data_IF_056474398430
#
_entry.id   IF_056474398430
#
_cell.length_a   1.000
_cell.length_b   1.000
_cell.length_c   1.000
_cell.angle_alpha   90.00
_cell.angle_beta   90.00
_cell.angle_gamma   90.00
#
_symmetry.space_group_name_H-M   'P 1'
#
loop_
_entity.id
_entity.type
_entity.pdbx_description
1 polymer ?
#
# COMPACT_ATOMS: atom_id res chain seq x y z
N UNK A 1 -8.66 -20.94 -51.20
CA UNK A 1 -8.26 -19.61 -50.04
C UNK A 1 -8.82 -19.43 -49.19
N UNK A 2 -10.13 -19.33 -49.32
CA UNK A 2 -11.42 -19.31 -48.04
C UNK A 2 -11.56 -19.74 -46.78
N UNK A 3 -10.71 -20.85 -46.83
CA UNK A 3 -11.14 -21.37 -45.14
C UNK A 3 -9.78 -20.93 -44.55
N UNK A 4 -8.28 -20.29 -45.18
CA UNK A 4 -7.06 -19.90 -44.71
C UNK A 4 -7.37 -18.26 -44.00
N UNK A 5 -8.51 -18.03 -44.66
CA UNK A 5 -8.53 -16.20 -44.07
C UNK A 5 -9.00 -16.10 -43.00
N UNK A 6 -10.21 -17.56 -42.84
CA UNK A 6 -10.78 -16.98 -41.50
C UNK A 6 -9.73 -17.48 -40.02
N UNK A 7 -9.34 -18.19 -40.21
CA UNK A 7 -7.87 -18.85 -39.51
C UNK A 7 -6.77 -17.94 -39.12
N UNK A 8 -6.48 -16.79 -40.59
CA UNK A 8 -5.67 -15.77 -40.54
C UNK A 8 -6.35 -14.63 -39.78
N UNK A 9 -7.42 -13.92 -39.54
CA UNK A 9 -8.13 -13.09 -39.80
C UNK A 9 -8.59 -13.57 -37.78
N UNK A 10 -8.94 -15.09 -37.28
CA UNK A 10 -9.34 -15.33 -36.46
C UNK A 10 -7.59 -14.94 -34.86
N UNK A 11 -7.20 -15.90 -35.32
CA UNK A 11 -5.25 -15.30 -35.21
C UNK A 11 -4.74 -13.81 -34.98
N UNK A 12 -4.95 -13.15 -35.99
CA UNK A 12 -4.85 -11.60 -35.56
C UNK A 12 -6.09 -11.06 -34.54
N UNK A 13 -6.98 -11.72 -34.54
CA UNK A 13 -7.69 -10.57 -33.54
C UNK A 13 -7.40 -11.10 -32.49
N UNK A 14 -6.97 -12.52 -32.57
CA UNK A 14 -6.97 -13.19 -30.59
C UNK A 14 -5.17 -12.06 -30.30
N UNK A 15 -4.61 -12.17 -31.31
CA UNK A 15 -3.46 -11.38 -31.10
C UNK A 15 -3.75 -9.97 -30.84
N UNK A 16 -4.13 -9.30 -31.06
CA UNK A 16 -4.53 -8.19 -30.44
C UNK A 16 -4.75 -7.92 -29.69
N UNK A 17 -6.06 -8.73 -29.10
CA UNK A 17 -6.72 -8.74 -27.73
C UNK A 17 -5.97 -8.93 -26.88
N UNK A 18 -4.82 -10.27 -27.30
CA UNK A 18 -3.47 -10.47 -25.96
C UNK A 18 -2.60 -9.65 -25.62
N UNK A 19 -2.06 -8.83 -26.93
CA UNK A 19 -0.87 -8.67 -27.22
C UNK A 19 -0.83 -6.39 -27.51
N UNK A 20 -2.07 -6.40 -27.83
CA UNK A 20 -1.95 -4.76 -28.25
C UNK A 20 -1.64 -3.78 -27.38
N UNK A 21 -2.36 -4.23 -25.90
CA UNK A 21 -2.30 -3.06 -24.55
C UNK A 21 -0.78 -3.63 -24.00
N UNK A 22 -0.41 -2.70 -23.46
CA UNK A 22 1.18 -3.05 -22.07
C UNK A 22 -0.22 -3.55 -21.05
N UNK A 23 -1.53 -2.68 -20.60
CA UNK A 23 -2.48 -3.29 -19.85
C UNK A 23 -3.49 -4.03 -20.17
N UNK A 24 -3.10 -5.82 -19.82
CA UNK A 24 -3.84 -6.41 -20.64
C UNK A 24 -5.54 -6.68 -20.38
N UNK A 25 -6.21 -6.76 -21.16
CA UNK A 25 -7.82 -6.28 -21.04
C UNK A 25 -8.15 -8.00 -21.50
N UNK A 26 -9.54 -8.44 -20.21
CA UNK A 26 -10.44 -9.45 -21.13
C UNK A 26 -11.03 -9.61 -22.55
N UNK A 27 -10.93 -10.46 -23.03
CA UNK A 27 -11.41 -10.24 -24.64
C UNK A 27 -12.56 -9.49 -24.89
N UNK A 28 -13.39 -9.60 -23.61
CA UNK A 28 -15.42 -8.91 -23.76
C UNK A 28 -14.59 -7.43 -23.75
N UNK A 29 -14.33 -7.43 -22.69
CA UNK A 29 -14.16 -5.73 -22.11
C UNK A 29 -12.86 -5.04 -23.41
N UNK A 30 -12.21 -6.07 -24.03
CA UNK A 30 -11.28 -5.07 -25.24
C UNK A 30 -12.50 -4.76 -26.31
N UNK A 31 -13.54 -6.05 -26.31
CA UNK A 31 -14.12 -5.63 -27.45
C UNK A 31 -15.15 -4.45 -27.58
N UNK A 32 -15.56 -4.67 -26.86
CA UNK A 32 -16.73 -3.52 -26.07
C UNK A 32 -15.86 -2.59 -26.11
N UNK A 33 -14.87 -2.17 -25.44
CA UNK A 33 -14.05 -0.78 -25.53
C UNK A 33 -14.06 -0.28 -27.15
N UNK A 34 -13.35 -1.25 -28.07
CA UNK A 34 -13.00 -1.16 -29.43
C UNK A 34 -14.45 -0.25 -30.28
N UNK A 35 -15.60 -1.53 -29.81
CA UNK A 35 -16.66 -1.14 -30.53
C UNK A 35 -17.21 0.77 -30.05
N UNK A 36 -17.24 1.05 -28.87
CA UNK A 36 -17.41 2.36 -28.30
C UNK A 36 -16.53 3.23 -28.83
N UNK A 37 -15.10 2.78 -29.26
CA UNK A 37 -14.43 3.94 -30.02
C UNK A 37 -14.51 3.89 -31.39
N UNK A 38 -15.17 3.03 -31.63
CA UNK A 38 -15.61 2.79 -32.79
C UNK A 38 -17.37 3.82 -33.80
N UNK A 39 -17.63 3.71 -32.57
CA UNK A 39 -19.38 4.63 -32.65
C UNK A 39 -18.63 5.87 -32.22
N UNK A 40 -17.75 6.13 -32.03
CA UNK A 40 -17.23 7.96 -30.91
C UNK A 40 -16.37 8.34 -32.20
N UNK A 41 -15.46 7.77 -32.94
CA UNK A 41 -15.41 7.84 -34.80
C UNK A 41 -13.69 7.58 -33.73
N UNK A 42 -13.60 7.33 -32.41
CA UNK A 42 -11.99 7.56 -31.66
C UNK A 42 -11.88 8.27 -30.65
N UNK A 43 -12.99 9.75 -30.46
CA UNK A 43 -13.26 10.35 -29.91
C UNK A 43 -13.82 9.78 -28.46
N UNK A 44 -12.38 10.00 -27.36
CA UNK A 44 -12.20 9.41 -25.81
C UNK A 44 -13.77 9.86 -24.72
N UNK A 45 -13.61 11.58 -25.27
CA UNK A 45 -14.72 12.15 -24.22
C UNK A 45 -16.15 11.65 -24.67
N UNK A 46 -16.55 10.87 -25.54
CA UNK A 46 -17.99 10.67 -25.65
C UNK A 46 -18.61 9.20 -25.15
N UNK A 47 -17.20 8.50 -24.59
CA UNK A 47 -17.37 7.41 -24.24
C UNK A 47 -17.91 7.16 -22.90
N UNK A 48 -18.90 6.13 -22.59
CA UNK A 48 -19.49 6.04 -21.09
C UNK A 48 -18.05 6.40 -20.27
N UNK A 49 -18.85 6.01 -18.79
CA UNK A 49 -17.44 6.01 -18.03
C UNK A 49 -17.05 5.42 -18.05
N UNK A 50 -17.14 3.52 -17.92
CA UNK A 50 -16.68 1.98 -18.03
C UNK A 50 -15.81 2.18 -19.33
N UNK A 51 -16.21 3.07 -20.28
CA UNK A 51 -14.97 2.49 -21.50
C UNK A 51 -13.75 3.83 -20.93
N UNK A 52 -13.98 4.90 -20.80
CA UNK A 52 -13.40 6.06 -20.27
C UNK A 52 -12.55 5.52 -19.32
N UNK A 53 -12.88 4.81 -18.37
CA UNK A 53 -12.09 3.96 -17.69
C UNK A 53 -10.97 2.89 -18.74
N UNK A 54 -11.47 2.34 -19.02
CA UNK A 54 -10.81 1.12 -19.89
C UNK A 54 -9.51 1.98 -20.61
N UNK A 55 -10.29 2.79 -21.40
CA UNK A 55 -9.53 3.52 -22.20
C UNK A 55 -8.12 4.09 -22.00
N UNK A 56 -8.85 4.52 -20.39
CA UNK A 56 -7.54 5.64 -19.44
C UNK A 56 -6.82 4.51 -19.12
N UNK A 57 -6.69 3.04 -19.03
CA UNK A 57 -6.70 2.00 -18.48
C UNK A 57 -5.10 1.17 -19.46
N UNK A 58 -5.65 1.51 -20.49
CA UNK A 58 -4.55 0.70 -21.92
C UNK A 58 -3.97 2.20 -22.60
N UNK A 59 -3.61 2.64 -22.42
CA UNK A 59 -3.56 4.04 -23.34
C UNK A 59 -2.27 4.76 -22.19
N UNK A 60 -1.39 4.02 -21.61
CA UNK A 60 -0.39 4.76 -20.84
C UNK A 60 0.62 6.01 -21.32
N UNK A 61 0.78 7.24 -20.46
CA UNK A 61 1.58 7.51 -21.75
C UNK A 61 2.85 7.25 -21.38
N UNK A 62 4.07 7.61 -22.07
CA UNK A 62 5.43 7.39 -22.15
C UNK A 62 6.12 8.20 -21.08
N UNK A 63 7.35 7.64 -20.39
CA UNK A 63 7.65 8.52 -19.02
C UNK A 63 8.63 8.88 -19.84
N UNK A 64 9.50 8.77 -20.76
CA UNK A 64 10.47 9.37 -21.39
C UNK A 64 9.99 10.72 -22.35
N UNK A 65 8.57 11.28 -22.59
CA UNK A 65 8.17 11.81 -23.04
C UNK A 65 8.60 13.18 -22.28
N UNK A 66 8.75 14.23 -23.64
CA UNK A 66 9.19 15.26 -23.00
C UNK A 66 8.05 16.24 -22.77
N UNK A 67 8.53 17.06 -21.63
CA UNK A 67 7.55 17.94 -20.62
C UNK A 67 7.95 19.82 -20.58
N UNK A 68 6.93 20.09 -20.94
CA UNK A 68 7.91 21.75 -21.25
C UNK A 68 8.44 21.94 -22.45
N UNK A 69 8.97 23.40 -22.56
CA UNK A 69 9.12 24.62 -24.10
C UNK A 69 10.56 24.34 -23.71
N UNK A 70 11.45 24.74 -22.62
CA UNK A 70 12.70 25.28 -22.46
C UNK A 70 13.20 24.42 -21.65
N UNK A 71 13.33 23.38 -20.49
CA UNK A 71 14.18 22.93 -19.91
C UNK A 71 13.31 21.46 -20.62
N UNK A 72 14.00 20.20 -21.70
CA UNK A 72 13.68 19.05 -21.68
C UNK A 72 13.60 18.05 -20.75
N UNK A 73 12.78 18.22 -19.71
CA UNK A 73 12.28 17.26 -18.78
C UNK A 73 11.84 16.14 -19.18
N UNK A 74 11.51 15.02 -18.97
CA UNK A 74 10.82 13.81 -19.06
C UNK A 74 9.84 13.86 -17.94
N UNK A 75 9.34 13.32 -18.39
CA UNK A 75 7.56 13.01 -17.35
C UNK A 75 8.36 12.55 -16.34
N UNK A 76 9.27 11.60 -16.53
CA UNK A 76 9.74 10.85 -15.22
C UNK A 76 10.28 11.41 -14.05
N UNK A 77 10.84 12.45 -14.26
CA UNK A 77 11.70 13.57 -13.87
C UNK A 77 10.58 14.39 -12.87
N UNK A 78 9.93 14.31 -13.14
CA UNK A 78 8.35 15.25 -12.27
C UNK A 78 8.02 14.10 -11.83
N UNK A 79 8.38 12.63 -11.57
CA UNK A 79 7.35 11.68 -10.67
C UNK A 79 8.38 11.82 -9.39
N UNK A 80 7.36 12.26 -8.36
CA UNK A 80 8.05 11.90 -6.90
C UNK A 80 8.12 10.28 -5.76
N UNK A 81 9.11 10.10 -6.15
CA UNK A 81 9.39 8.81 -5.09
C UNK A 81 8.18 8.64 -4.09
N UNK A 82 7.29 7.49 -3.67
CA UNK A 82 6.53 7.12 -2.93
C UNK A 82 7.10 6.57 -1.89
N UNK A 83 8.59 6.37 -1.58
CA UNK A 83 9.30 6.33 -0.77
C UNK A 83 9.80 6.88 0.65
N UNK A 84 10.00 6.75 2.00
CA UNK A 84 9.94 7.86 2.88
C UNK A 84 10.77 8.61 2.96
N UNK A 85 11.06 9.69 2.86
CA UNK A 85 12.20 10.62 2.97
C UNK A 85 12.80 10.44 4.45
N UNK A 86 14.20 10.82 4.50
CA UNK A 86 15.05 10.82 5.17
C UNK A 86 14.55 11.38 6.55
N UNK A 87 13.69 12.21 7.23
CA UNK A 87 13.14 12.90 7.51
C UNK A 87 12.36 11.94 8.32
N UNK A 88 11.55 11.27 7.13
CA UNK A 88 10.07 10.28 8.19
C UNK A 88 11.11 9.22 8.30
N UNK A 89 12.05 8.72 7.82
CA UNK A 89 12.62 7.87 8.37
C UNK A 89 13.51 7.80 9.79
N UNK A 90 13.95 9.09 10.07
CA UNK A 90 14.39 9.73 11.58
C UNK A 90 13.41 9.21 12.25
N UNK A 91 12.49 10.36 11.73
CA UNK A 91 11.07 10.30 12.53
C UNK A 91 10.77 9.57 13.15
N UNK A 92 10.73 8.03 12.38
CA UNK A 92 10.19 6.90 12.80
C UNK A 92 10.94 5.87 13.31
N UNK A 93 12.65 6.02 13.41
CA UNK A 93 13.49 5.32 14.28
C UNK A 93 13.25 6.28 15.75
N UNK A 94 13.55 7.27 15.93
CA UNK A 94 13.45 8.13 16.99
C UNK A 94 12.12 7.77 17.91
N UNK A 95 11.08 7.75 17.34
CA UNK A 95 9.74 7.02 17.65
C UNK A 95 10.10 5.35 18.31
N UNK A 96 10.23 4.28 17.36
CA UNK A 96 11.11 3.54 18.10
C UNK A 96 12.06 3.27 19.16
N UNK A 97 12.76 4.10 19.16
CA UNK A 97 14.07 4.24 20.09
C UNK A 97 12.74 4.71 21.28
N UNK A 98 12.44 5.72 21.38
CA UNK A 98 11.08 6.58 22.44
C UNK A 98 10.57 5.44 23.03
N UNK A 99 9.90 4.46 22.05
CA UNK A 99 8.98 3.42 22.95
C UNK A 99 10.23 2.42 23.69
N UNK A 100 11.39 2.52 23.27
CA UNK A 100 12.21 1.11 24.06
C UNK A 100 12.56 1.41 25.26
N UNK A 101 12.85 2.90 25.49
CA UNK A 101 13.07 3.46 26.51
C UNK A 101 11.79 3.80 27.46
N UNK A 102 10.65 3.70 27.22
CA UNK A 102 9.31 3.95 28.02
C UNK A 102 9.46 2.17 28.22
N UNK A 103 9.50 1.81 27.77
CA UNK A 103 8.89 0.26 28.03
C UNK A 103 10.27 -0.38 29.05
N UNK A 104 11.98 0.15 29.37
CA UNK A 104 12.53 -0.06 29.87
C UNK A 104 12.54 -0.19 31.56
N UNK A 105 11.10 0.59 31.54
CA UNK A 105 11.24 0.64 33.30
C UNK A 105 10.19 -0.74 33.51
N UNK A 106 9.81 -1.08 32.58
CA UNK A 106 9.03 -2.45 33.01
C UNK A 106 9.77 -3.68 33.30
N UNK A 107 9.25 -4.77 34.28
CA UNK A 107 9.76 -6.25 34.10
C UNK A 107 9.94 -6.47 32.78
N UNK A 108 11.28 -7.67 32.94
CA UNK A 108 11.31 -8.31 31.37
C UNK A 108 9.43 -9.19 30.89
N UNK A 109 9.02 -9.80 31.94
CA UNK A 109 7.57 -10.23 31.58
C UNK A 109 6.70 -9.97 31.10
N UNK A 110 6.55 -8.33 31.96
CA UNK A 110 5.48 -6.93 30.95
C UNK A 110 5.77 -6.36 30.73
N UNK A 111 6.85 -6.11 29.54
CA UNK A 111 7.54 -5.83 28.69
C UNK A 111 7.22 -6.70 27.55
N UNK A 112 7.88 -7.78 27.52
CA UNK A 112 7.32 -8.77 26.58
C UNK A 112 5.73 -9.07 26.06
N UNK A 113 5.19 -8.70 27.08
CA UNK A 113 3.73 -9.15 27.01
C UNK A 113 2.58 -7.91 26.34
N UNK A 114 3.70 -6.38 26.74
CA UNK A 114 3.10 -5.13 26.15
C UNK A 114 3.61 -5.35 24.49
N UNK A 115 4.61 -5.67 23.96
CA UNK A 115 5.42 -5.81 22.70
C UNK A 115 4.67 -6.77 21.95
N UNK A 116 4.66 -8.04 22.45
CA UNK A 116 3.66 -8.97 21.75
C UNK A 116 2.06 -8.34 21.41
N UNK A 117 1.40 -7.97 22.82
CA UNK A 117 -0.05 -7.66 22.52
C UNK A 117 -0.28 -6.42 21.31
N UNK A 118 0.60 -5.52 21.03
CA UNK A 118 0.78 -4.14 20.52
C UNK A 118 1.60 -4.67 18.66
N UNK A 119 2.56 -5.83 18.89
CA UNK A 119 3.18 -5.95 17.76
C UNK A 119 4.31 -5.36 17.87
N UNK A 120 5.35 -4.34 18.59
CA UNK A 120 5.71 -3.81 18.75
C UNK A 120 7.52 -4.48 17.95
N UNK A 121 7.43 -5.95 18.43
CA UNK A 121 8.94 -6.60 18.22
C UNK A 121 8.56 -7.27 16.36
N UNK A 122 7.35 -7.52 15.69
CA UNK A 122 7.25 -7.90 14.58
C UNK A 122 6.08 -7.52 14.11
N UNK A 123 5.20 -6.92 14.12
CA UNK A 123 4.20 -5.85 13.35
C UNK A 123 2.97 -6.81 13.86
N UNK A 124 3.07 -7.51 14.36
CA UNK A 124 1.79 -8.56 14.52
C UNK A 124 1.12 -8.15 16.22
N UNK A 125 -0.07 -7.82 16.21
CA UNK A 125 -0.93 -7.51 17.14
C UNK A 125 -2.05 -9.09 17.71
N UNK A 126 -1.18 -9.58 18.80
CA UNK A 126 -1.72 -10.56 19.32
C UNK A 126 -3.13 -10.50 20.33
N UNK A 127 -3.87 -11.37 20.38
CA UNK A 127 -4.91 -11.48 21.26
C UNK A 127 -4.15 -11.75 22.54
N UNK A 128 -5.33 -11.79 23.74
CA UNK A 128 -4.67 -11.79 25.11
C UNK A 128 -4.34 -13.16 25.60
N UNK A 129 -5.28 -13.84 24.70
CA UNK A 129 -4.92 -15.60 24.69
C UNK A 129 -4.14 -15.85 24.51
N UNK A 130 -3.70 -15.41 23.11
CA UNK A 130 -2.40 -16.09 22.14
C UNK A 130 -1.05 -15.60 23.29
N UNK A 131 -0.99 -14.10 24.14
CA UNK A 131 -0.12 -14.25 24.07
C UNK A 131 0.22 -14.60 26.42
N UNK A 132 -1.28 -15.02 26.07
CA UNK A 132 -0.90 -16.00 27.48
C UNK A 132 -0.34 -17.01 27.69
N UNK A 133 -1.57 -17.75 26.56
CA UNK A 133 -0.25 -19.04 25.81
C UNK A 133 1.09 -18.86 25.81
N UNK A 134 1.89 -17.66 25.43
CA UNK A 134 3.08 -17.51 24.82
C UNK A 134 3.65 -17.84 26.76
N UNK A 135 2.73 -16.93 27.60
CA UNK A 135 3.41 -16.86 28.84
C UNK A 135 3.19 -17.80 30.15
N UNK A 136 2.64 -19.06 29.38
CA UNK A 136 1.90 -20.01 30.32
C UNK A 136 1.09 -19.43 31.09
N UNK A 137 0.17 -18.43 30.83
CA UNK A 137 -0.94 -17.84 32.29
C UNK A 137 -2.27 -18.03 31.32
N UNK A 138 -3.26 -17.86 32.28
CA UNK A 138 -4.63 -17.39 31.36
C UNK A 138 -4.72 -16.01 30.74
N UNK A 139 -5.81 -16.09 29.81
CA UNK A 139 -6.14 -14.75 28.69
C UNK A 139 -6.62 -13.86 29.82
N UNK A 140 -7.12 -13.70 30.69
CA UNK A 140 -6.89 -12.57 31.83
C UNK A 140 -5.87 -12.38 33.14
N UNK A 141 -5.36 -13.23 33.21
CA UNK A 141 -3.61 -12.96 33.66
C UNK A 141 -2.99 -12.21 32.62
N UNK A 142 -3.12 -12.55 31.94
CA UNK A 142 -2.35 -11.85 30.47
C UNK A 142 -3.10 -10.03 30.28
N UNK A 143 -4.45 -10.09 30.12
CA UNK A 143 -4.88 -8.68 30.19
C UNK A 143 -4.74 -8.05 31.35
N UNK A 144 -4.40 -8.53 32.86
CA UNK A 144 -4.14 -7.71 33.62
C UNK A 144 -2.84 -7.44 33.61
N UNK A 145 -1.87 -8.29 33.76
CA UNK A 145 -0.46 -7.72 33.06
C UNK A 145 -0.50 -6.93 32.55
N UNK A 146 -1.19 -6.78 31.45
CA UNK A 146 -0.58 -5.65 30.05
C UNK A 146 -1.57 -4.09 30.50
N UNK A 147 -2.38 -4.60 31.46
CA UNK A 147 -3.14 -3.20 31.84
C UNK A 147 -2.32 -2.97 33.45
N UNK A 148 -1.70 -3.35 33.77
CA UNK A 148 -0.70 -2.66 34.88
C UNK A 148 0.29 -1.94 34.53
N UNK A 149 0.87 -2.36 33.45
CA UNK A 149 2.18 -2.38 32.63
C UNK A 149 2.10 -1.12 31.60
N UNK A 150 0.62 -0.67 31.21
CA UNK A 150 0.42 0.07 30.47
C UNK A 150 0.21 1.47 31.25
N UNK A 151 -0.27 1.08 32.34
CA UNK A 151 -0.13 2.00 33.50
C UNK A 151 0.90 2.85 34.19
N UNK A 152 1.64 1.76 34.12
CA UNK A 152 3.45 2.02 35.00
C UNK A 152 3.98 2.77 33.82
N UNK A 153 4.18 2.77 32.74
CA UNK A 153 4.70 3.32 31.90
C UNK A 153 3.85 4.66 31.41
N UNK A 154 2.46 4.84 31.85
CA UNK A 154 2.02 6.17 31.80
C UNK A 154 2.58 6.78 32.64
N UNK A 155 2.54 5.99 34.20
CA UNK A 155 2.83 7.33 35.48
C UNK A 155 4.37 7.45 35.04
N UNK A 156 5.69 6.80 34.37
CA UNK A 156 6.30 6.99 33.84
C UNK A 156 7.12 7.90 32.96
N UNK A 157 6.13 7.82 32.15
CA UNK A 157 6.29 8.75 30.34
C UNK A 157 6.90 10.05 30.77
N UNK A 158 6.33 10.75 31.73
CA UNK A 158 6.65 12.43 32.22
C UNK A 158 8.32 12.74 32.32
N UNK A 159 8.55 11.91 33.03
CA UNK A 159 10.35 11.61 33.07
C UNK A 159 10.81 11.50 31.76
N UNK A 160 10.64 10.40 31.18
CA UNK A 160 11.44 9.75 29.78
C UNK A 160 11.39 10.54 28.93
N UNK A 161 9.86 10.93 28.64
CA UNK A 161 9.90 11.58 27.21
C UNK A 161 8.69 13.03 27.23
N UNK A 162 9.44 13.89 28.46
CA UNK A 162 8.17 15.26 28.70
C UNK A 162 7.16 15.87 27.15
N UNK A 163 7.88 15.48 26.49
CA UNK A 163 7.60 16.72 24.91
C UNK A 163 6.47 15.42 24.62
N UNK A 164 6.09 13.96 24.91
CA UNK A 164 4.76 13.35 24.44
C UNK A 164 3.64 13.99 25.05
N UNK A 165 3.27 14.63 26.36
CA UNK A 165 2.16 15.43 26.72
C UNK A 165 1.59 16.37 26.89
N UNK A 166 2.79 17.24 26.41
CA UNK A 166 2.14 18.65 25.70
C UNK A 166 1.56 18.57 24.14
N UNK A 167 1.80 17.77 23.63
CA UNK A 167 1.05 17.30 22.32
C UNK A 167 -0.40 16.83 21.91
N UNK A 168 -0.89 16.68 23.04
CA UNK A 168 -2.24 15.93 22.82
C UNK A 168 -3.19 16.91 23.66
#
# INVERSE_FOLDING_TARGET
STYATFWIRQAIGRALDQKASLVRLPGDRSASLRAALRASSGDADQLDDDHAELHRLTTPTSLDRTVGAEDGNELVDLLADANPGPETQVIAAAEEDMIHDLLSVLEPRAKYAVEQRFGLADGRRRSYREVGEELGVTAEAARRLVKRAVITVRDHAPEVAPDIIDAA
#
